data_IF_301822855161
#
_entry.id   IF_301822855161
#
_cell.length_a   1.000
_cell.length_b   1.000
_cell.length_c   1.000
_cell.angle_alpha   90.00
_cell.angle_beta   90.00
_cell.angle_gamma   90.00
#
_symmetry.space_group_name_H-M   'P 1'
#
loop_
_entity.id
_entity.type
_entity.pdbx_description
1 polymer ?
#
# COMPACT_ATOMS: atom_id res chain seq x y z
N UNK A 1 -10.38 8.54 -12.10
CA UNK A 1 -9.27 7.17 -11.95
C UNK A 1 -7.74 7.92 -12.25
N UNK A 2 -7.29 6.93 -11.42
CA UNK A 2 -5.66 7.35 -11.59
C UNK A 2 -4.72 5.83 -12.32
N UNK A 3 -4.10 6.21 -13.28
CA UNK A 3 -3.27 5.27 -14.06
C UNK A 3 -2.38 5.35 -13.62
N UNK A 4 -1.12 4.43 -12.95
CA UNK A 4 0.42 4.36 -12.95
C UNK A 4 0.77 3.58 -13.75
N UNK A 5 1.57 4.05 -14.94
CA UNK A 5 2.43 3.38 -15.95
C UNK A 5 3.71 3.95 -15.86
N UNK A 6 4.79 2.65 -16.36
CA UNK A 6 6.34 3.11 -16.64
C UNK A 6 7.07 2.37 -15.60
N UNK A 7 8.18 2.50 -15.41
CA UNK A 7 9.27 2.16 -14.55
C UNK A 7 9.92 2.51 -13.60
N UNK A 8 10.44 2.22 -12.69
CA UNK A 8 11.19 2.93 -11.93
C UNK A 8 11.27 2.09 -10.51
N UNK A 9 11.99 2.77 -9.01
CA UNK A 9 11.76 1.99 -7.97
C UNK A 9 10.92 2.64 -7.07
N UNK A 10 9.82 2.12 -6.68
CA UNK A 10 8.74 2.35 -5.89
C UNK A 10 8.23 3.79 -6.06
N UNK A 11 7.40 3.95 -7.52
CA UNK A 11 6.66 5.19 -8.06
C UNK A 11 5.82 5.29 -6.68
N UNK A 12 4.97 6.61 -7.05
CA UNK A 12 3.90 6.60 -5.57
C UNK A 12 3.37 8.09 -6.23
N UNK A 13 1.68 7.70 -5.53
CA UNK A 13 1.62 9.29 -5.18
C UNK A 13 0.85 9.87 -3.97
N UNK A 14 1.66 10.61 -3.02
CA UNK A 14 1.16 10.63 -2.10
C UNK A 14 0.42 12.14 -1.63
N UNK A 15 -0.65 12.11 -1.01
CA UNK A 15 -1.51 13.30 -0.34
C UNK A 15 -1.19 13.82 0.78
N UNK A 16 0.10 14.89 0.44
CA UNK A 16 0.85 15.24 1.38
C UNK A 16 0.26 16.44 2.40
N UNK A 17 -0.95 17.05 1.74
CA UNK A 17 -1.97 17.64 2.69
C UNK A 17 -3.17 17.13 4.15
N UNK A 18 -2.70 15.59 3.63
CA UNK A 18 -3.37 14.53 4.57
C UNK A 18 -2.45 14.42 5.65
N UNK A 19 -3.06 14.65 7.30
CA UNK A 19 -2.52 14.01 7.90
C UNK A 19 -2.99 13.12 8.94
N UNK A 20 -2.67 12.25 9.33
CA UNK A 20 -3.39 10.76 9.76
C UNK A 20 -2.23 10.07 11.03
N UNK A 21 -3.00 10.20 11.89
CA UNK A 21 -2.26 9.26 12.98
C UNK A 21 -2.73 7.91 13.47
N UNK A 22 -4.27 7.94 13.44
CA UNK A 22 -4.95 6.50 13.13
C UNK A 22 -6.22 6.68 12.59
N UNK A 23 -6.70 6.21 11.94
CA UNK A 23 -7.52 5.44 10.72
C UNK A 23 -7.32 4.65 9.82
N UNK A 24 -7.40 4.80 8.73
CA UNK A 24 -7.65 4.07 7.72
C UNK A 24 -7.32 4.37 6.27
N UNK A 25 -6.54 4.07 5.22
CA UNK A 25 -6.64 4.16 4.01
C UNK A 25 -7.01 2.79 2.42
N UNK A 26 -7.89 3.24 2.16
CA UNK A 26 -8.74 2.34 0.97
C UNK A 26 -8.00 2.87 -0.50
N UNK A 27 -7.79 1.94 -1.57
CA UNK A 27 -7.83 2.32 -2.67
C UNK A 27 -8.69 1.00 -3.43
N UNK A 28 -9.40 1.27 -4.46
CA UNK A 28 -9.55 0.08 -5.55
C UNK A 28 -8.71 0.14 -6.76
N UNK A 29 -7.74 -1.27 -6.72
CA UNK A 29 -6.82 -1.27 -8.11
C UNK A 29 -7.33 -2.74 -9.08
N UNK A 30 -6.75 -2.09 -10.46
CA UNK A 30 -6.52 -3.00 -10.98
C UNK A 30 -4.85 -3.52 -11.82
N UNK A 31 -4.80 -4.20 -11.44
CA UNK A 31 -3.33 -4.12 -12.59
C UNK A 31 -3.28 -4.64 -13.44
N UNK A 32 -3.36 -4.31 -14.64
CA UNK A 32 -3.09 -4.30 -15.69
C UNK A 32 -1.96 -5.57 -16.11
N UNK A 33 -0.65 -4.83 -16.27
CA UNK A 33 0.51 -5.19 -17.21
C UNK A 33 2.00 -5.08 -16.06
N UNK A 34 2.85 -5.83 -16.47
CA UNK A 34 4.25 -5.86 -15.90
C UNK A 34 4.85 -7.24 -15.84
N UNK A 35 6.15 -7.42 -16.10
CA UNK A 35 6.92 -8.30 -15.98
C UNK A 35 7.57 -8.51 -14.57
N UNK A 36 8.30 -7.68 -13.77
CA UNK A 36 9.11 -8.10 -12.52
C UNK A 36 7.93 -7.99 -11.45
N UNK A 37 6.96 -7.05 -11.82
CA UNK A 37 5.86 -6.82 -10.47
C UNK A 37 4.50 -6.25 -11.22
N UNK A 38 3.34 -6.91 -10.56
CA UNK A 38 1.60 -6.55 -10.98
C UNK A 38 1.79 -6.17 -9.32
N UNK A 39 1.71 -5.00 -9.18
CA UNK A 39 1.32 -4.82 -7.59
C UNK A 39 0.38 -3.15 -7.52
N UNK A 40 -0.44 -3.30 -6.78
CA UNK A 40 -1.34 -1.78 -6.50
C UNK A 40 -0.62 -1.69 -5.05
N UNK A 41 -0.64 -1.08 -4.29
CA UNK A 41 -0.68 -0.50 -2.75
C UNK A 41 -0.92 0.71 -2.41
N UNK A 42 -1.01 0.96 -0.99
CA UNK A 42 -1.44 1.91 -0.44
C UNK A 42 -0.10 2.28 0.72
N UNK A 43 0.48 3.71 1.09
CA UNK A 43 1.32 4.07 1.72
C UNK A 43 0.25 4.77 2.83
N UNK A 44 1.28 4.95 4.47
CA UNK A 44 0.12 5.42 5.50
C UNK A 44 1.54 6.13 6.06
N UNK A 45 0.97 7.07 7.72
CA UNK A 45 2.35 7.42 7.90
C UNK A 45 3.29 8.25 7.22
N UNK A 46 3.02 8.50 5.99
CA UNK A 46 4.05 8.95 4.86
C UNK A 46 5.15 10.35 5.45
N UNK A 47 5.99 10.26 6.11
CA UNK A 47 6.73 11.63 6.90
C UNK A 47 7.84 11.94 5.59
N UNK A 48 8.26 11.92 5.24
CA UNK A 48 9.03 12.25 3.47
C UNK A 48 9.42 10.87 2.81
N UNK A 49 10.26 10.80 1.24
CA UNK A 49 10.34 10.05 0.33
C UNK A 49 11.39 8.82 1.50
N UNK A 50 11.29 8.73 2.67
CA UNK A 50 12.53 8.31 2.88
C UNK A 50 11.67 6.96 4.16
N UNK A 51 10.81 7.51 4.78
CA UNK A 51 9.80 7.46 5.84
C UNK A 51 8.70 6.77 5.58
N UNK A 52 8.15 5.61 5.71
CA UNK A 52 6.85 5.44 5.53
C UNK A 52 6.55 4.08 5.69
N UNK A 53 5.00 3.95 6.10
CA UNK A 53 4.25 2.22 5.90
C UNK A 53 3.67 2.31 4.45
N UNK A 54 3.91 0.98 3.70
CA UNK A 54 3.26 0.46 2.46
C UNK A 54 2.77 -0.92 2.79
N UNK A 55 1.93 -1.29 2.14
CA UNK A 55 1.43 -2.23 1.95
C UNK A 55 1.04 -2.71 0.75
N UNK A 56 1.12 -3.81 0.08
CA UNK A 56 0.39 -4.06 -1.27
C UNK A 56 -0.08 -5.00 -1.57
N UNK A 57 -0.42 -5.60 -2.87
CA UNK A 57 -0.78 -6.62 -3.32
C UNK A 57 -0.53 -7.28 -4.76
N UNK A 58 0.23 -8.21 -4.64
CA UNK A 58 1.01 -8.45 -5.75
C UNK A 58 0.60 -9.30 -6.48
N UNK A 59 0.22 -9.42 -7.96
CA UNK A 59 -0.30 -10.48 -8.59
C UNK A 59 0.98 -11.69 -9.32
N UNK A 60 1.90 -11.49 -9.69
CA UNK A 60 2.93 -12.02 -10.15
C UNK A 60 3.47 -13.06 -8.80
N UNK A 61 3.58 -12.52 -7.59
CA UNK A 61 3.77 -13.11 -6.56
C UNK A 61 2.75 -14.04 -5.66
N UNK A 62 1.43 -13.63 -5.99
CA UNK A 62 -0.13 -13.97 -5.42
C UNK A 62 0.13 -13.63 -3.64
N UNK A 63 0.89 -12.62 -3.34
CA UNK A 63 0.75 -12.21 -1.57
C UNK A 63 0.41 -10.87 -1.77
N UNK A 64 0.05 -10.73 -0.20
CA UNK A 64 0.03 -9.14 0.79
C UNK A 64 1.24 -9.23 0.95
N UNK A 65 1.90 -7.56 1.59
CA UNK A 65 3.13 -7.32 1.85
C UNK A 65 2.92 -6.43 2.37
N UNK A 66 3.39 -6.24 3.59
CA UNK A 66 3.71 -4.73 4.83
C UNK A 66 5.31 -4.61 5.03
N UNK A 67 5.38 -3.76 4.55
CA UNK A 67 6.70 -3.17 4.84
C UNK A 67 7.13 -1.77 5.24
N UNK A 68 7.83 -1.45 6.23
CA UNK A 68 7.99 0.43 6.50
C UNK A 68 9.31 0.34 5.64
N UNK A 69 9.62 1.84 5.91
CA UNK A 69 11.00 2.03 4.61
C UNK A 69 11.32 3.66 5.75
N UNK A 70 12.63 3.21 6.03
CA UNK A 70 13.08 4.01 7.17
C UNK A 70 14.54 4.40 6.77
N UNK A 71 14.98 5.41 6.59
CA UNK A 71 16.17 6.16 6.19
C UNK A 71 16.44 5.71 4.47
N UNK A 72 15.29 5.50 3.60
CA UNK A 72 15.43 4.82 2.20
C UNK A 72 15.59 3.40 2.07
N UNK A 73 15.65 2.54 3.66
CA UNK A 73 15.77 1.56 3.26
C UNK A 73 14.47 0.37 3.58
N UNK A 74 13.90 0.05 2.75
CA UNK A 74 12.67 -1.26 2.75
C UNK A 74 12.93 -2.37 3.40
N UNK A 75 12.26 -2.50 4.64
CA UNK A 75 12.08 -3.73 5.47
C UNK A 75 10.68 -4.49 5.20
N UNK A 76 10.51 -5.62 5.06
CA UNK A 76 9.24 -6.58 5.17
C UNK A 76 8.76 -6.96 6.72
N UNK A 77 8.28 -6.63 7.30
CA UNK A 77 7.39 -6.48 8.31
C UNK A 77 6.31 -8.41 8.10
N UNK A 78 5.80 -8.45 7.08
CA UNK A 78 4.79 -9.50 7.09
C UNK A 78 4.60 -9.38 5.46
N UNK A 79 4.87 -11.04 4.92
CA UNK A 79 4.05 -11.26 3.93
C UNK A 79 3.46 -12.30 3.82
N UNK A 80 2.01 -12.25 3.50
CA UNK A 80 1.24 -13.57 3.30
C UNK A 80 0.73 -14.13 1.84
N UNK A 81 0.19 -15.29 1.37
CA UNK A 81 -0.05 -15.96 0.42
C UNK A 81 -1.53 -15.44 0.25
N UNK A 82 -2.25 -15.04 -0.86
CA UNK A 82 -3.43 -13.98 -1.38
C UNK A 82 -3.63 -14.23 -2.70
N UNK A 83 -4.44 -14.32 -3.25
CA UNK A 83 -5.02 -14.80 -4.81
C UNK A 83 -5.21 -13.31 -5.15
N UNK A 84 -4.21 -12.97 -6.02
CA UNK A 84 -4.33 -11.62 -6.41
C UNK A 84 -4.38 -11.32 -8.15
N UNK A 85 -5.78 -11.44 -9.06
CA UNK A 85 -5.57 -11.80 -9.74
C UNK A 85 -5.44 -10.65 -10.96
N UNK A 86 -4.83 -10.92 -12.24
CA UNK A 86 -4.59 -9.73 -12.90
C UNK A 86 -5.83 -9.46 -13.73
N UNK A 87 -5.90 -8.01 -13.99
CA UNK A 87 -6.77 -7.41 -14.90
C UNK A 87 -8.46 -7.40 -14.38
N UNK A 88 -7.86 -7.54 -13.07
CA UNK A 88 -9.39 -7.44 -12.28
C UNK A 88 -9.43 -6.33 -11.44
N UNK A 89 -10.51 -5.91 -10.54
CA UNK A 89 -10.29 -5.25 -9.73
C UNK A 89 -10.65 -5.81 -8.47
N UNK A 90 -9.56 -4.92 -7.64
CA UNK A 90 -9.17 -5.61 -6.25
C UNK A 90 -9.48 -4.21 -5.29
N UNK A 91 -10.03 -4.45 -3.87
CA UNK A 91 -9.97 -3.16 -2.98
C UNK A 91 -8.88 -3.28 -1.62
N UNK A 92 -7.69 -2.89 -1.57
CA UNK A 92 -7.06 -3.10 -0.79
C UNK A 92 -7.23 -1.67 0.64
N UNK A 93 -7.49 -1.96 1.79
CA UNK A 93 -7.80 -1.68 2.81
C UNK A 93 -6.46 -1.46 3.98
N UNK A 94 -6.19 -0.70 4.43
CA UNK A 94 -5.11 -0.84 5.86
C UNK A 94 -6.13 0.27 6.85
N UNK A 95 -6.32 -0.43 7.83
CA UNK A 95 -6.41 0.13 9.25
C UNK A 95 -5.40 0.35 10.15
N UNK A 96 -5.26 1.07 10.65
CA UNK A 96 -4.11 1.42 11.76
C UNK A 96 -4.76 2.36 12.87
N UNK A 97 -4.32 1.89 14.24
CA UNK A 97 -4.30 2.61 15.48
C UNK A 97 -3.02 2.26 16.40
N UNK A 98 -2.59 3.11 16.51
CA UNK A 98 -1.64 3.14 17.64
C UNK A 98 -0.30 2.50 16.62
N UNK A 99 0.18 1.30 17.38
CA UNK A 99 1.46 0.62 16.81
C UNK A 99 0.09 -1.12 16.08
N UNK A 100 -0.77 -1.22 16.30
CA UNK A 100 -1.98 -1.63 15.47
C UNK A 100 -2.05 -1.78 13.63
N UNK A 101 -1.62 -2.35 12.93
CA UNK A 101 -1.96 -2.51 11.86
C UNK A 101 -2.43 -3.38 10.77
N UNK A 102 -3.68 -2.60 10.36
CA UNK A 102 -4.55 -4.39 9.64
C UNK A 102 -4.02 -4.36 8.42
N UNK A 103 -4.16 -5.32 7.66
CA UNK A 103 -4.18 -5.32 5.81
C UNK A 103 -5.57 -6.30 5.47
N UNK A 104 -6.22 -5.63 4.46
CA UNK A 104 -7.37 -5.83 4.23
C UNK A 104 -7.65 -6.28 2.51
N UNK A 105 -7.67 -7.45 2.13
CA UNK A 105 -8.04 -7.32 0.29
C UNK A 105 -8.96 -8.05 0.48
N UNK A 106 -9.76 -7.23 -0.47
CA UNK A 106 -11.10 -7.95 -0.96
C UNK A 106 -11.85 -8.31 0.39
N UNK A 107 -11.66 -7.53 1.30
CA UNK A 107 -13.26 -7.74 2.33
C UNK A 107 -12.31 -8.59 3.46
N UNK A 108 -11.11 -9.40 3.14
CA UNK A 108 -10.23 -10.62 4.14
C UNK A 108 -9.11 -10.00 5.05
N UNK A 109 -9.20 -9.91 5.83
CA UNK A 109 -7.89 -9.92 6.43
C UNK A 109 -6.66 -10.63 6.49
N UNK A 110 -6.10 -10.29 5.87
CA UNK A 110 -4.95 -10.99 5.92
C UNK A 110 -3.50 -11.08 6.58
N UNK A 111 -3.20 -9.43 7.19
CA UNK A 111 -2.52 -9.28 8.18
C UNK A 111 -2.95 -8.44 9.18
N UNK A 112 -2.76 -9.51 10.34
CA UNK A 112 -3.23 -8.01 11.66
C UNK A 112 -1.63 -8.12 12.45
N UNK A 113 -1.04 -7.24 12.65
CA UNK A 113 0.35 -7.27 13.59
C UNK A 113 0.32 -5.86 14.34
N UNK A 114 1.30 -5.68 15.13
CA UNK A 114 1.84 -4.63 15.73
C UNK A 114 2.85 -4.78 15.16
N UNK A 115 3.39 -2.90 15.18
CA UNK A 115 4.47 -2.32 14.53
C UNK A 115 4.53 -0.87 14.70
N UNK A 116 5.63 -0.76 15.56
CA UNK A 116 5.55 0.72 15.71
C UNK A 116 7.23 1.19 15.75
N UNK A 117 7.41 0.74 14.15
CA UNK A 117 8.82 1.85 13.56
C UNK A 117 8.25 2.76 12.97
N UNK A 118 7.29 3.33 12.46
CA UNK A 118 6.66 4.54 12.30
C UNK A 118 5.47 5.22 12.98
N UNK A 119 5.71 5.97 14.05
CA UNK A 119 4.84 6.46 15.00
C UNK A 119 4.51 8.03 14.44
N UNK A 120 2.72 8.08 14.97
CA UNK A 120 2.00 9.75 14.58
C UNK A 120 1.77 10.24 13.40
N UNK A 121 1.86 10.95 13.28
CA UNK A 121 1.07 11.96 11.72
C UNK A 121 1.72 11.33 10.62
N UNK A 122 1.51 11.30 9.48
CA UNK A 122 1.95 11.28 7.99
C UNK A 122 0.84 11.04 6.78
N UNK A 123 1.06 11.28 6.06
CA UNK A 123 0.25 11.66 4.86
C UNK A 123 0.07 10.29 4.55
N UNK A 124 -1.07 10.01 3.46
CA UNK A 124 -1.24 8.94 2.87
C UNK A 124 -1.66 8.67 1.09
N UNK A 125 -1.49 7.47 0.51
CA UNK A 125 -1.46 7.51 -1.33
C UNK A 125 -1.69 6.71 -1.32
N UNK A 126 -1.20 6.09 -2.69
CA UNK A 126 -1.33 4.93 -3.54
C UNK A 126 0.40 4.92 -3.91
N UNK A 127 0.68 3.67 -3.99
CA UNK A 127 2.26 3.06 -4.11
C UNK A 127 2.28 2.04 -5.83
N UNK A 128 2.99 2.29 -6.49
CA UNK A 128 3.33 0.68 -7.48
C UNK A 128 4.78 0.40 -7.34
N UNK A 129 5.28 -0.39 -7.90
CA UNK A 129 6.80 -1.03 -8.04
C UNK A 129 6.91 -1.61 -9.21
N UNK A 130 8.63 -0.96 -9.57
CA UNK A 130 8.79 -1.56 -11.00
C UNK A 130 8.27 -0.90 -12.01
N UNK A 131 8.24 -2.44 -13.01
CA UNK A 131 7.14 -2.06 -14.21
C UNK A 131 5.88 -2.20 -14.03
N UNK A 132 5.03 -2.25 -12.86
CA UNK A 132 3.60 -1.87 -13.17
C UNK A 132 3.08 -1.36 -13.59
N UNK A 133 2.01 -1.37 -14.59
CA UNK A 133 1.03 -1.14 -14.83
C UNK A 133 -0.34 -0.79 -14.17
N UNK A 134 -1.11 0.24 -13.49
CA UNK A 134 -2.35 -0.61 -12.50
C UNK A 134 -3.27 0.80 -12.64
N UNK A 135 -4.06 0.77 -12.62
CA UNK A 135 -5.12 1.70 -12.39
C UNK A 135 -5.60 1.70 -11.21
N UNK A 136 -6.26 3.09 -10.57
CA UNK A 136 -6.41 3.20 -9.19
C UNK A 136 -7.58 4.00 -9.39
N UNK A 137 -8.86 3.40 -8.33
CA UNK A 137 -9.82 4.02 -8.34
C UNK A 137 -10.62 4.43 -7.01
N UNK A 138 -11.33 5.37 -6.62
CA UNK A 138 -12.45 5.33 -5.12
C UNK A 138 -11.12 5.47 -4.22
N UNK A 139 -10.16 5.95 -4.19
CA UNK A 139 -9.29 6.38 -3.23
C UNK A 139 -9.56 6.93 -2.09
N UNK A 140 -9.94 6.63 -0.57
CA UNK A 140 -10.30 7.10 0.06
C UNK A 140 -9.47 7.01 2.07
N UNK A 141 -9.67 7.99 2.56
CA UNK A 141 -8.65 7.63 4.04
C UNK A 141 -9.61 8.19 4.71
N UNK A 142 -9.47 8.62 6.22
CA UNK A 142 -9.71 9.05 7.24
C UNK A 142 -9.43 8.65 8.88
N UNK A 143 -9.64 9.69 9.67
CA UNK A 143 -9.14 9.16 10.68
C UNK A 143 -10.26 8.99 12.07
N UNK A 144 -9.26 8.31 12.67
CA UNK A 144 -10.51 8.18 14.03
C UNK A 144 -10.65 9.14 14.93
#
# INVERSE_FOLDING_TARGET
>A
MLKQSGSGTFPWCVKKNASITDGFVEVQFKPIDGQEDQAGGVVWRWKDDDNYYVARANVLENNVSLYHTEGGQRITIQYVDAPVQSRQWHRLRVEFSGKHIKVILDGKSYIDVEDAHIAGAGAVGVWTKADSVTEFDNFSFGGQ
#
